data_IF_958655187848
#
_entry.id   IF_958655187848
#
_cell.length_a   1.000
_cell.length_b   1.000
_cell.length_c   1.000
_cell.angle_alpha   90.00
_cell.angle_beta   90.00
_cell.angle_gamma   90.00
#
_symmetry.space_group_name_H-M   'P 1'
#
loop_
_entity.id
_entity.type
_entity.pdbx_description
1 polymer ?
#
# COMPACT_ATOMS: atom_id res chain seq x y z
N UNK A 1 3.02 -10.77 -20.25
CA UNK A 1 2.31 -11.96 -19.46
C UNK A 1 2.49 -12.04 -18.06
N UNK A 2 3.29 -12.19 -17.38
CA UNK A 2 3.53 -12.48 -16.41
C UNK A 2 3.06 -11.52 -15.71
N UNK A 3 3.01 -10.25 -15.49
CA UNK A 3 2.83 -9.54 -14.56
C UNK A 3 0.98 -9.17 -14.56
N UNK A 4 0.01 -9.29 -15.50
CA UNK A 4 -0.98 -9.66 -15.79
C UNK A 4 -1.38 -10.70 -14.70
N UNK A 5 -0.90 -11.68 -14.92
CA UNK A 5 -1.03 -12.88 -13.89
C UNK A 5 -0.85 -12.56 -12.60
N UNK A 6 0.39 -11.55 -11.87
CA UNK A 6 0.56 -11.42 -11.20
C UNK A 6 -0.36 -10.34 -10.12
N UNK A 7 -1.13 -9.05 -11.07
CA UNK A 7 -1.87 -7.92 -10.69
C UNK A 7 -3.47 -8.84 -11.38
N UNK A 8 -3.35 -10.08 -11.29
CA UNK A 8 -4.83 -10.55 -11.70
C UNK A 8 -5.56 -10.02 -12.71
N UNK A 9 -4.92 -9.45 -13.16
CA UNK A 9 -5.65 -8.61 -14.87
C UNK A 9 -6.33 -9.56 -15.27
N UNK A 10 -6.25 -11.04 -16.04
CA UNK A 10 -6.47 -11.78 -17.00
C UNK A 10 -7.60 -11.61 -17.68
N UNK A 11 -8.55 -11.64 -16.61
CA UNK A 11 -10.10 -11.42 -17.03
C UNK A 11 -10.29 -9.87 -17.97
N UNK A 12 -9.69 -8.77 -17.39
CA UNK A 12 -10.11 -7.31 -17.44
C UNK A 12 -9.33 -7.38 -18.68
N UNK A 13 -8.10 -7.99 -19.32
CA UNK A 13 -7.06 -7.15 -20.38
C UNK A 13 -7.72 -6.48 -21.40
N UNK A 14 -8.90 -6.83 -21.56
CA UNK A 14 -9.33 -6.55 -23.07
C UNK A 14 -10.16 -5.28 -22.85
N UNK A 15 -10.73 -4.92 -21.53
CA UNK A 15 -11.42 -3.94 -21.50
C UNK A 15 -10.31 -2.32 -21.76
N UNK A 16 -10.94 -1.55 -22.02
CA UNK A 16 -10.14 -0.20 -21.72
C UNK A 16 -10.33 0.60 -20.42
N UNK A 17 -9.30 0.89 -19.99
CA UNK A 17 -9.00 1.62 -18.54
C UNK A 17 -10.59 2.09 -18.43
N UNK A 18 -11.11 3.34 -18.84
CA UNK A 18 -12.08 3.57 -18.13
C UNK A 18 -13.12 2.73 -17.94
N UNK A 19 -13.17 1.20 -18.51
CA UNK A 19 -14.25 0.65 -17.81
C UNK A 19 -13.90 -0.38 -17.13
N UNK A 20 -13.08 -0.31 -16.46
CA UNK A 20 -12.31 -0.91 -15.23
C UNK A 20 -12.59 -0.31 -13.95
N UNK A 21 -13.00 -1.30 -12.68
CA UNK A 21 -13.51 -0.62 -11.41
C UNK A 21 -12.04 0.01 -10.54
N UNK A 22 -12.12 1.12 -9.89
CA UNK A 22 -11.39 1.44 -9.20
C UNK A 22 -10.42 0.34 -8.40
N UNK A 23 -10.79 -0.68 -8.12
CA UNK A 23 -9.42 -2.17 -7.57
C UNK A 23 -8.81 -2.39 -9.32
N UNK A 24 -9.43 -2.73 -10.19
CA UNK A 24 -8.96 -2.58 -11.32
C UNK A 24 -7.52 -1.68 -11.48
N UNK A 25 -8.32 -0.62 -11.93
CA UNK A 25 -7.55 0.97 -12.34
C UNK A 25 -6.15 0.52 -11.58
N UNK A 26 -6.61 0.67 -10.15
CA UNK A 26 -5.19 0.00 -9.28
C UNK A 26 -4.41 -0.57 -9.37
N UNK A 27 -4.90 -2.15 -9.57
CA UNK A 27 -3.96 -2.91 -10.11
C UNK A 27 -3.26 -3.07 -11.71
N UNK A 28 -3.52 -2.35 -12.61
CA UNK A 28 -3.08 -1.66 -14.11
C UNK A 28 -2.21 -0.57 -13.49
N UNK A 29 -2.23 0.33 -12.90
CA UNK A 29 -1.23 0.96 -11.98
C UNK A 29 0.24 0.52 -11.21
N UNK A 30 -0.11 -0.48 -10.58
CA UNK A 30 0.65 -1.28 -9.95
C UNK A 30 1.59 -2.63 -11.45
N UNK A 31 0.71 -2.78 -11.94
CA UNK A 31 1.32 -3.57 -13.29
C UNK A 31 2.38 -2.72 -13.94
N UNK A 32 2.06 -1.22 -14.42
CA UNK A 32 2.63 -0.70 -15.10
C UNK A 32 4.11 -0.50 -14.54
N UNK A 33 3.80 -0.07 -13.17
CA UNK A 33 4.84 0.00 -11.83
C UNK A 33 6.19 -0.72 -11.73
N UNK A 34 5.60 -2.29 -12.49
CA UNK A 34 6.64 -3.15 -11.97
C UNK A 34 6.95 -3.82 -13.27
N UNK A 35 6.40 -3.45 -14.28
CA UNK A 35 6.85 -3.56 -15.70
C UNK A 35 8.74 -4.28 -15.92
N UNK A 36 9.26 -2.47 -15.38
CA UNK A 36 10.79 -2.86 -15.19
C UNK A 36 11.33 -3.38 -14.15
N UNK A 37 10.42 -4.40 -13.70
CA UNK A 37 11.29 -5.28 -12.49
C UNK A 37 11.99 -4.42 -11.27
N UNK A 38 11.51 -3.45 -11.07
CA UNK A 38 12.48 -2.05 -9.77
C UNK A 38 12.29 -3.12 -8.45
N UNK A 39 13.62 -2.75 -8.04
CA UNK A 39 13.48 -3.13 -6.94
C UNK A 39 13.52 -2.34 -5.72
N UNK A 40 12.97 -1.25 -5.99
CA UNK A 40 12.22 -0.11 -4.99
C UNK A 40 10.68 0.41 -6.11
N UNK A 41 9.50 -0.09 -5.01
CA UNK A 41 8.44 0.67 -5.48
C UNK A 41 7.93 1.59 -4.40
N UNK A 42 7.34 2.84 -5.28
CA UNK A 42 6.68 3.77 -5.10
C UNK A 42 4.82 3.74 -4.98
N UNK A 43 4.47 3.81 -3.93
CA UNK A 43 3.03 3.88 -4.35
C UNK A 43 1.92 4.98 -3.48
N UNK A 44 1.46 6.14 -4.05
CA UNK A 44 0.97 7.10 -3.58
C UNK A 44 -0.46 6.63 -3.19
N UNK A 45 -0.93 6.52 -1.71
CA UNK A 45 -2.58 6.03 -1.51
C UNK A 45 -2.85 4.93 -2.21
N UNK A 46 -2.33 3.84 -2.27
CA UNK A 46 -2.49 2.61 -3.14
C UNK A 46 -4.29 1.89 -2.67
N UNK A 47 -4.76 2.10 -1.39
CA UNK A 47 -5.84 1.48 -0.78
C UNK A 47 -6.96 2.62 -0.61
N UNK A 48 -6.89 3.72 -1.13
CA UNK A 48 -7.59 4.69 -1.19
C UNK A 48 -9.14 4.46 -2.02
N UNK A 49 -10.19 4.70 -1.09
CA UNK A 49 -11.28 4.31 -2.33
C UNK A 49 -11.54 3.03 -2.93
N UNK A 50 -10.92 1.93 -1.97
CA UNK A 50 -11.77 0.79 -2.66
C UNK A 50 -12.55 0.36 -1.76
N UNK A 51 -13.20 -0.65 -2.05
CA UNK A 51 -14.08 -1.09 -1.59
C UNK A 51 -13.98 -2.31 -0.60
N UNK A 52 -14.27 -3.50 0.54
CA UNK A 52 -13.59 -3.64 1.29
C UNK A 52 -13.00 -5.18 0.74
N UNK A 53 -13.87 -5.61 -0.22
CA UNK A 53 -12.86 -6.75 -0.87
C UNK A 53 -11.67 -6.19 -2.21
N UNK A 54 -12.01 -5.64 -2.30
CA UNK A 54 -10.84 -5.02 -2.80
C UNK A 54 -9.61 -4.13 -2.57
N UNK A 55 -9.90 -3.87 -0.67
CA UNK A 55 -9.05 -3.80 -0.36
C UNK A 55 -8.02 -4.54 0.36
N UNK A 56 -9.15 -5.60 0.51
CA UNK A 56 -7.90 -7.27 0.90
C UNK A 56 -7.35 -7.38 -0.25
N UNK A 57 -7.93 -7.30 -1.31
CA UNK A 57 -7.10 -7.96 -2.57
C UNK A 57 -5.71 -7.40 -2.73
N UNK A 58 -6.02 -5.81 -3.14
CA UNK A 58 -5.05 -4.66 -3.08
C UNK A 58 -3.78 -5.08 -1.97
N UNK A 59 -3.89 -5.13 -0.48
CA UNK A 59 -3.48 -5.08 0.39
C UNK A 59 -2.20 -6.69 0.08
N UNK A 60 -3.29 -8.17 -0.43
CA UNK A 60 -2.77 -9.19 -0.62
C UNK A 60 -1.26 -9.21 -1.86
N UNK A 61 -2.00 -8.43 -2.12
CA UNK A 61 -1.49 -8.24 -3.68
C UNK A 61 0.25 -7.23 -3.19
N UNK A 62 0.03 -6.09 -2.25
CA UNK A 62 1.20 -5.51 -2.05
C UNK A 62 2.07 -6.11 -1.35
N UNK A 63 1.76 -6.80 -0.21
CA UNK A 63 2.52 -7.79 0.93
C UNK A 63 3.27 -8.77 -0.27
N UNK A 64 2.75 -9.41 -1.05
CA UNK A 64 3.40 -10.33 -2.05
C UNK A 64 4.75 -9.71 -2.53
N UNK A 65 4.13 -8.57 -3.26
CA UNK A 65 5.37 -7.65 -3.99
C UNK A 65 6.32 -7.32 -3.09
N UNK A 66 6.53 -7.52 -1.83
CA UNK A 66 7.05 -6.54 -0.84
C UNK A 66 8.51 -7.64 -0.17
N UNK A 67 8.05 -8.86 -0.68
CA UNK A 67 8.63 -10.11 -0.37
C UNK A 67 10.04 -9.65 -1.04
N UNK A 68 10.02 -9.71 -1.95
CA UNK A 68 11.22 -9.56 -2.83
C UNK A 68 11.83 -8.20 -2.85
N UNK A 69 10.99 -7.33 -2.51
CA UNK A 69 10.98 -5.69 -3.27
C UNK A 69 11.08 -4.61 -1.81
N UNK A 70 11.75 -3.76 -2.41
CA UNK A 70 10.89 -1.86 -0.55
C UNK A 70 10.16 -1.64 -1.92
N UNK A 71 8.92 -1.86 -0.83
CA UNK A 71 7.87 -0.92 -1.17
C UNK A 71 7.60 0.55 0.05
N UNK A 72 7.54 1.58 -0.36
CA UNK A 72 7.02 2.64 -0.06
C UNK A 72 6.00 3.12 0.04
N UNK A 73 5.11 3.03 0.46
CA UNK A 73 3.62 3.50 0.88
C UNK A 73 3.53 4.77 1.34
N UNK A 74 2.79 5.77 1.00
CA UNK A 74 1.95 6.70 1.39
C UNK A 74 0.90 6.37 1.93
N UNK A 75 0.01 6.90 3.09
CA UNK A 75 -1.51 6.85 3.41
C UNK A 75 -1.92 7.27 4.93
N UNK A 76 -3.01 8.08 4.51
CA UNK A 76 -3.80 8.73 5.57
C UNK A 76 -4.64 7.72 6.65
N UNK A 77 -4.98 6.50 5.98
CA UNK A 77 -5.73 5.28 6.34
C UNK A 77 -5.04 4.74 7.60
N UNK A 78 -4.58 5.03 8.78
CA UNK A 78 -3.73 4.53 9.85
C UNK A 78 -4.39 2.91 9.96
N UNK A 79 -5.49 2.63 10.46
CA UNK A 79 -5.78 0.98 10.49
C UNK A 79 -5.41 0.56 9.00
N UNK A 80 -4.83 0.79 8.23
CA UNK A 80 -4.23 0.19 7.26
C UNK A 80 -2.91 -0.47 7.28
N UNK A 81 -1.72 0.78 8.07
CA UNK A 81 -1.18 0.15 8.46
C UNK A 81 -0.27 -1.05 8.74
N UNK A 82 -0.51 -1.39 9.95
CA UNK A 82 -0.52 -2.60 10.80
C UNK A 82 -0.73 -3.90 10.30
N UNK A 83 -2.00 -3.76 8.67
CA UNK A 83 -1.82 -4.69 8.00
C UNK A 83 -0.97 -4.74 7.04
N UNK A 84 -0.39 -4.18 6.60
CA UNK A 84 0.50 -3.92 5.53
C UNK A 84 2.23 -3.64 5.35
N UNK A 85 2.15 -2.53 6.63
CA UNK A 85 3.81 -2.28 6.57
C UNK A 85 4.32 -2.92 7.48
N UNK A 86 5.81 -3.55 7.67
CA UNK A 86 6.58 -3.58 8.48
C UNK A 86 6.99 -2.50 9.50
N UNK A 87 7.49 -1.00 8.83
CA UNK A 87 7.83 -0.12 9.13
C UNK A 87 7.09 1.47 9.09
N UNK A 88 6.77 1.97 9.72
CA UNK A 88 6.41 3.43 9.33
C UNK A 88 7.58 5.03 9.74
N UNK A 89 6.97 5.93 9.12
CA UNK A 89 7.64 7.40 9.16
C UNK A 89 6.16 8.07 8.89
N UNK A 90 6.28 9.24 10.29
CA UNK A 90 5.05 10.00 10.46
C UNK A 90 6.07 11.61 10.45
N UNK A 91 4.72 11.68 8.68
CA UNK A 91 5.90 13.55 8.65
C UNK A 91 4.35 14.23 9.08
N UNK A 92 5.03 15.73 9.81
CA UNK A 92 4.12 16.41 10.37
C UNK A 92 4.94 18.12 9.84
N UNK A 93 4.32 18.96 9.28
CA UNK A 93 4.75 20.47 9.07
C UNK A 93 6.29 20.23 8.58
N UNK A 94 6.28 19.30 7.39
CA UNK A 94 7.55 18.46 6.19
C UNK A 94 8.62 18.41 7.44
N UNK A 95 8.72 17.76 8.51
CA UNK A 95 9.43 17.20 9.05
C UNK A 95 9.11 15.54 9.95
N UNK A 96 10.28 15.07 9.70
CA UNK A 96 9.68 13.06 10.29
C UNK A 96 9.82 13.65 12.13
N UNK A 97 8.27 12.85 12.24
CA UNK A 97 8.28 13.16 13.39
C UNK A 97 8.18 11.42 14.49
N UNK A 98 8.58 10.75 13.73
CA UNK A 98 8.23 9.04 14.07
C UNK A 98 8.64 8.38 13.04
N UNK A 99 9.89 7.46 12.80
CA UNK A 99 10.75 7.09 12.30
C UNK A 99 11.00 5.12 12.87
N UNK A 100 9.75 4.05 13.15
CA UNK A 100 10.35 3.22 14.12
C UNK A 100 9.25 1.71 12.82
N UNK A 101 9.67 0.82 13.52
CA UNK A 101 9.37 -0.64 13.28
C UNK A 101 8.04 -0.56 13.79
N UNK A 102 7.04 -1.99 13.25
CA UNK A 102 5.87 -1.61 13.86
C UNK A 102 5.81 -3.04 15.05
N UNK A 103 6.93 -3.47 14.71
CA UNK A 103 7.30 -4.86 16.16
C UNK A 103 7.47 -3.95 17.11
N UNK A 104 8.23 -3.23 17.18
CA UNK A 104 7.94 -2.09 18.14
C UNK A 104 6.94 -1.59 19.19
N UNK A 105 6.24 -0.95 18.17
CA UNK A 105 4.60 -0.61 18.87
C UNK A 105 3.90 -1.57 19.13
N UNK A 106 3.98 -2.97 18.62
CA UNK A 106 3.71 -4.04 18.97
C UNK A 106 3.72 -4.55 20.25
N UNK A 107 5.05 -4.98 20.77
CA UNK A 107 5.50 -4.87 21.90
C UNK A 107 5.30 -4.29 22.83
N UNK A 108 5.53 -2.52 22.64
CA UNK A 108 5.09 -1.86 23.85
C UNK A 108 3.32 -1.57 23.97
N UNK A 109 2.78 -2.17 23.28
CA UNK A 109 1.36 -2.43 23.28
C UNK A 109 0.05 -0.47 23.08
N UNK A 110 1.28 -0.43 22.32
CA UNK A 110 0.71 0.97 21.51
C UNK A 110 -0.07 1.90 20.84
N UNK A 111 -1.35 2.29 21.35
CA UNK A 111 -2.23 2.26 19.93
C UNK A 111 -1.60 3.96 18.46
N UNK A 112 -1.41 2.70 17.39
CA UNK A 112 -0.51 3.94 16.19
C UNK A 112 -1.89 5.22 16.36
N UNK A 113 -3.10 5.27 16.42
CA UNK A 113 -4.31 6.01 16.12
C UNK A 113 -3.67 7.29 16.94
N UNK A 114 -3.48 6.86 18.56
CA UNK A 114 -3.50 7.89 19.37
C UNK A 114 -2.23 8.58 18.84
N UNK A 115 -1.00 7.51 19.13
CA UNK A 115 0.62 8.25 18.97
C UNK A 115 0.51 9.06 17.69
N UNK A 116 -0.25 8.85 16.60
CA UNK A 116 -0.18 9.55 15.49
C UNK A 116 -0.95 10.90 15.74
N UNK A 117 -2.24 10.62 16.58
CA UNK A 117 -2.96 12.53 16.69
C UNK A 117 -1.95 12.87 17.79
N UNK A 118 -1.40 12.24 18.39
CA UNK A 118 -0.46 12.73 19.62
C UNK A 118 0.45 13.38 19.19
N UNK A 119 1.80 13.21 17.85
CA UNK A 119 2.60 13.67 17.14
C UNK A 119 1.89 14.55 16.45
N UNK A 120 1.03 14.85 16.09
CA UNK A 120 0.46 15.54 14.63
C UNK A 120 -0.46 16.75 15.23
N UNK A 121 -0.75 16.56 16.11
CA UNK A 121 -1.80 17.88 17.08
C UNK A 121 -0.92 19.52 17.10
#
# INVERSE_FOLDING_TARGET
>A
EDIIEKTNLKLERSKKIEQLSKGYKQRVGLAAALIHTPDILILDEPTTGLDPNQLVEIRNLIKEIGKNKIVLLSTHIIQEIPKICNKIIIINKGKIVENRDMDEFNKQGVNLENHFHRLTS
#
